data_IF_883451440013
#
_entry.id   IF_883451440013
#
_cell.length_a   1.000
_cell.length_b   1.000
_cell.length_c   1.000
_cell.angle_alpha   90.00
_cell.angle_beta   90.00
_cell.angle_gamma   90.00
#
_symmetry.space_group_name_H-M   'P 1'
#
loop_
_entity.id
_entity.type
_entity.pdbx_description
1 polymer ?
#
# COMPACT_ATOMS: atom_id res chain seq x y z
N UNK A 1 -18.04 -0.85 -0.50
CA UNK A 1 -18.95 -1.53 -0.71
C UNK A 1 -20.19 -0.58 -0.72
N UNK A 2 -20.82 -0.51 -2.52
CA UNK A 2 -21.94 0.94 -3.31
C UNK A 2 -23.08 0.92 -2.03
N UNK A 3 -23.47 -0.23 -1.78
CA UNK A 3 -24.97 -0.31 -0.83
C UNK A 3 -24.37 0.29 0.96
N UNK A 4 -22.71 -0.09 1.14
CA UNK A 4 -23.02 0.43 2.36
C UNK A 4 -22.91 2.25 2.64
N UNK A 5 -22.18 2.27 1.28
CA UNK A 5 -21.90 3.88 1.08
C UNK A 5 -23.55 4.31 0.85
N UNK A 6 -24.68 3.74 0.20
CA UNK A 6 -25.37 4.73 0.19
C UNK A 6 -26.42 4.59 1.23
N UNK A 7 -26.77 2.95 1.92
CA UNK A 7 -26.93 3.09 3.47
C UNK A 7 -26.51 4.57 4.78
N UNK A 8 -25.17 4.39 4.03
CA UNK A 8 -24.38 5.43 5.87
C UNK A 8 -25.24 6.81 5.03
N UNK A 9 -25.30 6.81 3.68
CA UNK A 9 -25.64 8.40 3.53
C UNK A 9 -26.77 8.77 3.72
N UNK A 10 -27.55 7.78 3.30
CA UNK A 10 -29.39 8.19 4.03
C UNK A 10 -29.52 7.70 5.20
N UNK A 11 -28.98 7.00 5.89
CA UNK A 11 -29.25 7.10 7.63
C UNK A 11 -28.14 7.85 8.34
N UNK A 12 -27.04 8.23 8.00
CA UNK A 12 -26.14 9.11 8.87
C UNK A 12 -25.63 9.95 8.26
N UNK A 13 -26.72 10.80 7.85
CA UNK A 13 -25.68 12.17 6.94
C UNK A 13 -24.81 13.22 7.40
N UNK A 14 -25.05 12.46 8.98
CA UNK A 14 -23.58 13.97 9.08
C UNK A 14 -22.96 13.19 9.64
N UNK A 15 -22.14 11.78 9.07
CA UNK A 15 -21.26 10.76 9.34
C UNK A 15 -20.31 11.43 8.03
N UNK A 16 -18.85 11.63 8.14
CA UNK A 16 -17.86 11.61 7.26
C UNK A 16 -17.45 10.96 6.43
N UNK A 17 -18.12 10.69 5.42
CA UNK A 17 -17.60 9.45 4.54
C UNK A 17 -16.47 9.28 4.02
N UNK A 18 -15.65 8.58 3.83
CA UNK A 18 -14.25 8.34 3.13
C UNK A 18 -14.33 7.20 2.07
N UNK A 19 -13.94 7.68 0.67
CA UNK A 19 -13.65 7.09 -0.19
C UNK A 19 -12.86 5.80 0.46
N UNK A 20 -12.47 4.54 0.33
CA UNK A 20 -11.70 3.66 0.09
C UNK A 20 -10.87 3.43 -0.76
N UNK A 21 -9.61 2.98 -1.11
CA UNK A 21 -9.12 2.84 -2.11
C UNK A 21 -9.83 1.94 -2.89
N UNK A 22 -10.58 0.41 -2.28
CA UNK A 22 -11.17 -0.02 -2.97
C UNK A 22 -12.27 0.15 -3.70
N UNK A 23 -12.81 1.27 -3.69
CA UNK A 23 -13.60 2.36 -4.60
C UNK A 23 -12.83 2.51 -6.14
N UNK A 24 -11.88 2.26 -6.31
CA UNK A 24 -10.74 2.40 -7.39
C UNK A 24 -11.15 3.67 -7.83
N UNK A 25 -10.97 4.58 -7.19
CA UNK A 25 -11.22 5.57 -7.91
C UNK A 25 -9.84 6.32 -8.20
N UNK A 26 -9.65 6.51 -9.89
CA UNK A 26 -8.33 6.46 -10.45
C UNK A 26 -8.22 8.13 -11.06
N UNK A 27 -9.67 8.73 -11.05
CA UNK A 27 -9.73 10.14 -11.68
C UNK A 27 -10.61 10.78 -11.33
N UNK A 28 -11.05 12.52 -11.06
CA UNK A 28 -11.64 13.17 -10.74
C UNK A 28 -13.03 13.09 -10.88
N UNK A 29 -13.23 12.67 -12.40
CA UNK A 29 -14.97 12.27 -12.65
C UNK A 29 -15.23 11.27 -11.91
N UNK A 30 -14.46 9.91 -11.47
CA UNK A 30 -15.35 9.39 -10.59
C UNK A 30 -15.36 9.83 -9.37
N UNK A 31 -14.05 10.73 -8.61
CA UNK A 31 -14.57 11.12 -7.56
C UNK A 31 -15.88 11.97 -7.20
N UNK A 32 -16.43 12.93 -8.40
CA UNK A 32 -17.48 13.87 -8.61
C UNK A 32 -18.63 12.65 -8.64
N UNK A 33 -18.55 12.34 -8.95
CA UNK A 33 -19.90 10.68 -8.99
C UNK A 33 -20.05 10.68 -7.44
N UNK A 34 -18.91 9.87 -6.88
CA UNK A 34 -19.18 9.56 -5.37
C UNK A 34 -19.85 11.08 -4.14
N UNK A 35 -18.87 11.47 -5.27
CA UNK A 35 -19.24 13.03 -3.67
C UNK A 35 -21.14 13.31 -4.18
N UNK A 36 -21.20 13.12 -5.57
CA UNK A 36 -22.62 13.64 -5.53
C UNK A 36 -23.58 12.78 -5.13
N UNK A 37 -23.40 11.63 -5.27
CA UNK A 37 -24.56 10.35 -4.88
C UNK A 37 -24.17 10.06 -3.62
N UNK A 38 -23.42 10.45 -2.84
CA UNK A 38 -22.71 9.66 -1.64
C UNK A 38 -22.48 10.54 -0.24
N UNK A 39 -22.04 11.86 -0.67
CA UNK A 39 -21.80 13.17 -0.02
C UNK A 39 -20.01 12.62 0.50
N UNK A 40 -19.02 12.32 -0.08
CA UNK A 40 -18.20 11.83 0.61
C UNK A 40 -17.23 13.13 0.46
N UNK A 41 -16.27 12.98 1.72
CA UNK A 41 -15.39 13.96 1.98
C UNK A 41 -14.19 14.04 1.19
N UNK A 42 -13.63 13.06 1.46
CA UNK A 42 -12.69 12.47 1.03
C UNK A 42 -11.98 11.03 0.56
N UNK A 43 -11.26 10.98 -0.10
CA UNK A 43 -10.94 9.54 -0.94
C UNK A 43 -9.39 9.35 -0.62
N UNK A 44 -9.17 7.93 -1.20
CA UNK A 44 -8.06 7.49 -0.82
C UNK A 44 -7.78 7.15 -2.38
N UNK A 45 -6.81 7.57 -3.18
CA UNK A 45 -5.94 7.03 -4.26
C UNK A 45 -5.68 5.53 -4.58
N UNK A 46 -5.49 4.89 -4.99
CA UNK A 46 -4.73 3.63 -5.65
C UNK A 46 -3.15 4.26 -6.14
N UNK A 47 -2.64 3.22 -5.55
CA UNK A 47 -1.14 2.85 -5.85
C UNK A 47 -0.61 2.88 -7.07
N UNK A 48 -1.65 2.87 -8.01
CA UNK A 48 -0.86 2.54 -9.52
C UNK A 48 -0.51 3.75 -10.07
N UNK A 49 -1.33 5.47 -9.64
CA UNK A 49 -0.98 6.03 -10.32
C UNK A 49 -0.03 6.63 -9.63
N UNK A 50 0.80 7.53 -10.90
CA UNK A 50 1.85 7.76 -11.10
C UNK A 50 2.09 9.74 -10.40
N UNK A 51 3.02 9.89 -9.61
CA UNK A 51 2.49 11.28 -8.66
C UNK A 51 1.97 12.29 -10.19
N UNK A 52 2.33 12.70 -11.67
CA UNK A 52 1.83 13.28 -12.27
C UNK A 52 0.40 13.17 -12.45
N UNK A 53 -0.07 12.20 -12.44
CA UNK A 53 -1.77 11.51 -12.36
C UNK A 53 -2.19 11.79 -10.94
N UNK A 54 -1.81 11.43 -9.85
CA UNK A 54 -1.78 12.28 -8.63
C UNK A 54 -2.17 14.13 -8.94
N UNK A 55 -1.32 14.09 -9.02
CA UNK A 55 -1.36 15.96 -9.58
C UNK A 55 -2.80 16.26 -10.44
N UNK A 56 -2.57 15.77 -11.60
CA UNK A 56 -3.86 15.93 -12.27
C UNK A 56 -5.30 15.61 -11.69
N UNK A 57 -5.72 14.49 -10.97
CA UNK A 57 -6.62 14.27 -9.92
C UNK A 57 -6.70 15.13 -9.20
N UNK A 58 -5.83 15.33 -8.35
CA UNK A 58 -5.31 16.89 -7.15
C UNK A 58 -6.41 17.88 -7.40
N UNK A 59 -5.61 18.63 -9.32
CA UNK A 59 -6.21 19.79 -9.62
C UNK A 59 -7.14 19.95 -9.86
N UNK A 60 -8.42 18.79 -10.03
CA UNK A 60 -9.93 19.05 -10.43
C UNK A 60 -10.71 18.30 -9.15
N UNK A 61 -10.09 17.77 -8.24
CA UNK A 61 -10.83 16.84 -7.10
C UNK A 61 -11.77 17.61 -6.40
N UNK A 62 -13.08 17.22 -6.17
CA UNK A 62 -13.99 18.50 -5.59
C UNK A 62 -14.15 17.63 -4.27
N UNK A 63 -12.99 16.69 -3.67
CA UNK A 63 -12.97 15.85 -2.28
C UNK A 63 -11.32 16.19 -2.36
N UNK A 64 -11.05 15.93 -0.63
CA UNK A 64 -9.51 15.95 0.11
C UNK A 64 -9.18 14.28 -0.67
N UNK A 65 -8.00 14.65 -1.11
CA UNK A 65 -6.99 13.28 -0.91
C UNK A 65 -6.24 12.75 -0.12
N UNK A 66 -6.21 11.66 -0.18
CA UNK A 66 -4.87 10.49 0.73
C UNK A 66 -4.75 9.90 -0.52
N UNK A 67 -3.18 9.75 0.07
CA UNK A 67 -2.12 8.95 -1.05
C UNK A 67 -2.03 7.50 0.01
N UNK A 68 -0.90 6.67 -0.61
CA UNK A 68 -0.29 5.60 -0.08
C UNK A 68 1.09 6.61 0.41
N UNK A 69 1.57 6.41 1.48
CA UNK A 69 2.85 7.05 1.94
C UNK A 69 4.07 6.03 2.28
N UNK A 70 3.62 4.68 3.08
CA UNK A 70 4.58 3.56 3.60
C UNK A 70 3.67 2.04 3.62
N UNK A 71 4.45 1.20 3.27
CA UNK A 71 4.06 -0.12 3.04
C UNK A 71 4.00 -1.06 2.03
N UNK A 72 3.28 -1.84 2.01
CA UNK A 72 3.11 -3.08 1.20
C UNK A 72 2.85 -2.97 -0.30
N UNK A 73 3.79 -2.92 -1.21
CA UNK A 73 2.78 -2.35 -2.71
C UNK A 73 1.81 -3.77 -3.32
N UNK A 74 0.85 -3.22 -4.16
CA UNK A 74 0.03 -4.34 -4.60
C UNK A 74 -0.15 -4.00 -6.14
N UNK A 75 -0.12 -5.00 -6.63
CA UNK A 75 -0.32 -4.88 -8.57
C UNK A 75 -1.78 -5.04 -9.16
N UNK A 76 -2.62 -5.36 -7.85
CA UNK A 76 -4.06 -5.88 -8.52
C UNK A 76 -5.11 -4.78 -8.11
N UNK A 77 -5.75 -4.52 -8.55
CA UNK A 77 -6.93 -3.38 -8.68
C UNK A 77 -7.07 -3.70 -7.09
N UNK A 78 -7.45 -2.56 -5.85
CA UNK A 78 -7.40 -3.11 -5.09
C UNK A 78 -8.94 -3.53 -4.16
N UNK A 79 -8.89 -4.61 -3.01
CA UNK A 79 -9.17 -5.55 -2.80
C UNK A 79 -10.45 -6.85 -3.92
N UNK A 80 -9.50 -6.79 -4.98
CA UNK A 80 -10.45 -7.85 -6.11
C UNK A 80 -8.66 -8.66 -6.50
N UNK A 81 -8.49 -9.50 -5.64
CA UNK A 81 -6.74 -10.05 -6.03
C UNK A 81 -7.40 -11.42 -6.08
N UNK A 82 -7.50 -11.84 -7.55
CA UNK A 82 -8.17 -13.59 -7.72
C UNK A 82 -6.99 -14.59 -7.10
N UNK A 83 -5.59 -13.88 -7.09
CA UNK A 83 -4.61 -14.61 -6.78
C UNK A 83 -4.44 -15.28 -5.55
N UNK A 84 -5.00 -14.53 -4.43
CA UNK A 84 -4.91 -14.53 -3.18
C UNK A 84 -5.91 -15.66 -3.06
N UNK A 85 -8.02 -15.05 -3.67
CA UNK A 85 -8.69 -15.71 -3.24
C UNK A 85 -8.18 -17.40 -3.85
N UNK A 86 -7.80 -17.56 -4.72
CA UNK A 86 -7.51 -18.95 -5.82
C UNK A 86 -6.77 -20.03 -4.73
N UNK A 87 -5.81 -18.97 -3.69
CA UNK A 87 -4.75 -20.27 -3.29
C UNK A 87 -5.30 -20.60 -1.22
N UNK A 88 -6.77 -18.94 -1.39
CA UNK A 88 -6.76 -19.44 0.02
C UNK A 88 -8.22 -19.53 0.09
N UNK A 89 -8.60 -19.73 -1.10
CA UNK A 89 -10.74 -20.27 -0.66
C UNK A 89 -11.18 -19.02 -0.56
N UNK A 90 -11.04 -17.43 0.18
CA UNK A 90 -11.12 -16.03 0.29
C UNK A 90 -10.78 -15.06 -0.43
N UNK A 91 -11.70 -14.51 -0.15
CA UNK A 91 -11.28 -13.10 -0.95
C UNK A 91 -10.70 -12.35 0.15
N UNK A 92 -9.55 -11.37 -0.16
CA UNK A 92 -8.79 -10.19 0.68
C UNK A 92 -9.79 -9.23 1.13
N UNK A 93 -10.83 -8.87 0.33
CA UNK A 93 -11.89 -8.20 0.97
C UNK A 93 -12.57 -8.42 1.71
N UNK A 94 -12.90 -9.39 2.16
CA UNK A 94 -13.80 -9.82 3.69
C UNK A 94 -13.16 -10.02 4.63
N UNK A 95 -11.65 -11.27 4.52
CA UNK A 95 -10.94 -11.52 5.54
C UNK A 95 -10.19 -10.56 5.35
N UNK A 96 -9.72 -9.36 5.12
CA UNK A 96 -8.87 -8.21 4.89
C UNK A 96 -7.26 -8.50 4.92
N UNK A 97 -7.11 -9.84 4.68
CA UNK A 97 -5.55 -10.24 4.52
C UNK A 97 -5.55 -10.92 2.85
N UNK A 98 -4.27 -10.69 2.31
CA UNK A 98 -4.17 -11.73 0.92
C UNK A 98 -2.91 -13.31 1.15
N UNK A 99 -3.20 -13.13 2.80
CA UNK A 99 -2.35 -14.41 3.14
C UNK A 99 -2.79 -14.26 4.30
N UNK A 100 -3.74 -15.07 5.10
CA UNK A 100 -4.32 -15.52 6.42
C UNK A 100 -3.63 -16.32 7.05
N UNK A 101 -3.29 -15.82 8.40
CA UNK A 101 -2.26 -16.68 8.92
C UNK A 101 -2.72 -17.76 9.15
N UNK A 102 -3.64 -18.58 8.70
CA UNK A 102 -4.09 -19.98 9.48
C UNK A 102 -3.57 -20.47 7.70
N UNK A 103 -3.41 -20.18 6.94
CA UNK A 103 -2.74 -20.77 5.63
C UNK A 103 -1.68 -20.35 5.40
N UNK A 104 -0.82 -19.76 6.18
CA UNK A 104 0.33 -19.73 6.35
C UNK A 104 1.16 -20.39 7.33
N UNK A 105 2.18 -21.40 6.16
CA UNK A 105 2.88 -22.33 6.90
C UNK A 105 4.76 -21.67 6.80
N UNK A 106 5.10 -22.15 7.63
CA UNK A 106 6.83 -21.88 7.59
C UNK A 106 7.78 -23.28 7.40
N UNK A 107 8.57 -23.77 7.43
CA UNK A 107 9.07 -25.23 7.56
C UNK A 107 10.70 -24.86 7.05
N UNK A 108 11.47 -24.93 7.74
CA UNK A 108 12.87 -25.58 7.90
C UNK A 108 13.37 -26.69 7.17
N UNK A 109 13.54 -26.94 6.09
CA UNK A 109 14.14 -28.08 5.40
C UNK A 109 16.02 -27.75 5.11
N UNK A 110 16.43 -29.02 4.65
CA UNK A 110 17.96 -29.30 3.92
C UNK A 110 18.36 -27.56 3.38
N UNK A 111 17.44 -27.40 2.72
CA UNK A 111 18.00 -26.59 1.48
C UNK A 111 17.01 -25.20 1.89
N UNK A 112 17.10 -24.84 3.08
CA UNK A 112 16.78 -23.61 3.14
C UNK A 112 14.87 -23.11 3.96
N UNK A 113 14.88 -22.00 4.33
CA UNK A 113 13.54 -22.02 4.92
C UNK A 113 12.54 -21.51 3.84
N UNK A 114 11.01 -22.61 3.58
CA UNK A 114 10.12 -22.69 2.70
C UNK A 114 9.49 -21.72 3.39
N UNK A 115 8.79 -21.15 2.81
CA UNK A 115 7.43 -20.34 2.94
C UNK A 115 5.91 -20.68 2.21
N UNK A 116 5.04 -21.52 2.64
CA UNK A 116 3.98 -21.89 1.94
C UNK A 116 2.63 -21.03 2.61
N UNK A 117 1.67 -21.02 1.24
CA UNK A 117 0.41 -20.66 1.46
C UNK A 117 -0.23 -21.98 0.88
N UNK A 118 -1.28 -22.14 1.96
CA UNK A 118 -2.00 -23.39 1.62
C UNK A 118 -1.85 -24.51 0.78
N UNK A 119 -0.34 -24.58 1.71
CA UNK A 119 0.18 -25.86 1.25
C UNK A 119 1.70 -25.59 0.17
N UNK A 120 0.63 -24.53 -0.51
CA UNK A 120 1.73 -23.70 -2.38
C UNK A 120 2.80 -23.45 -1.62
N UNK A 121 4.23 -23.56 -2.04
CA UNK A 121 5.44 -22.92 -1.88
C UNK A 121 5.33 -21.67 -3.00
N UNK A 122 5.59 -20.82 -2.39
CA UNK A 122 5.40 -19.41 -2.44
C UNK A 122 6.83 -19.08 -2.46
N UNK A 123 7.73 -19.13 -1.62
CA UNK A 123 9.06 -18.89 -1.54
C UNK A 123 10.49 -20.06 -0.43
N UNK A 124 11.49 -19.82 -1.09
CA UNK A 124 12.56 -20.94 -0.38
C UNK A 124 13.75 -19.44 0.16
N UNK A 125 14.31 -19.43 1.22
CA UNK A 125 15.08 -18.79 1.88
C UNK A 125 16.40 -19.30 2.20
N UNK A 126 17.54 -18.61 1.60
CA UNK A 126 18.82 -19.17 1.87
C UNK A 126 19.11 -18.57 3.39
N UNK A 127 20.18 -19.21 3.85
CA UNK A 127 20.58 -18.92 5.36
C UNK A 127 21.15 -17.57 5.08
N UNK A 128 20.61 -16.46 6.16
CA UNK A 128 20.78 -15.11 6.49
C UNK A 128 19.73 -14.27 5.05
N UNK A 129 19.11 -14.99 4.37
CA UNK A 129 18.22 -14.15 3.57
C UNK A 129 16.74 -13.66 4.59
N UNK A 130 16.97 -12.25 4.20
CA UNK A 130 15.18 -11.59 4.54
C UNK A 130 14.20 -12.50 4.48
N UNK A 131 13.56 -13.17 5.37
CA UNK A 131 12.14 -13.79 4.79
C UNK A 131 11.03 -12.67 5.02
N UNK A 132 10.16 -12.26 3.94
CA UNK A 132 9.09 -11.32 3.91
C UNK A 132 7.64 -12.03 3.96
N UNK A 133 6.92 -12.18 4.72
CA UNK A 133 5.62 -12.46 4.66
C UNK A 133 5.02 -12.83 3.57
N UNK A 134 4.66 -14.15 3.22
CA UNK A 134 4.35 -15.17 1.91
C UNK A 134 3.03 -14.31 1.50
N UNK A 135 3.42 -13.96 0.27
CA UNK A 135 2.21 -13.46 -0.66
C UNK A 135 2.48 -13.62 -2.04
N UNK A 136 1.63 -14.57 -2.46
CA UNK A 136 1.63 -14.94 -3.84
C UNK A 136 2.29 -14.34 -5.16
N UNK A 137 1.70 -13.04 -5.11
CA UNK A 137 2.34 -11.98 -6.11
C UNK A 137 3.94 -11.43 -5.67
N UNK A 138 4.06 -11.87 -4.92
CA UNK A 138 5.37 -11.61 -4.12
C UNK A 138 6.73 -12.96 -4.43
N UNK A 139 5.90 -14.17 -4.13
CA UNK A 139 6.82 -15.36 -4.53
C UNK A 139 7.78 -15.65 -5.67
N UNK A 140 8.71 -16.37 -5.47
CA UNK A 140 9.46 -16.79 -6.45
C UNK A 140 9.11 -17.40 -7.31
N UNK A 141 8.84 -17.40 -8.71
CA UNK A 141 8.49 -18.11 -9.86
C UNK A 141 9.27 -18.93 -10.82
N UNK A 142 9.29 -20.25 -10.99
CA UNK A 142 10.10 -20.47 -12.31
C UNK A 142 9.45 -20.34 -13.59
N UNK A 143 10.54 -19.53 -14.26
CA UNK A 143 10.33 -19.21 -15.79
C UNK A 143 10.86 -19.64 -16.79
N UNK A 144 10.89 -20.54 -16.95
CA UNK A 144 12.23 -21.19 -18.07
C UNK A 144 13.20 -21.67 -17.31
N UNK A 145 14.38 -22.00 -16.93
CA UNK A 145 15.32 -21.95 -16.22
C UNK A 145 15.39 -21.04 -15.22
N UNK A 146 15.18 -20.49 -14.99
CA UNK A 146 14.85 -19.04 -14.11
C UNK A 146 14.29 -19.46 -12.63
N UNK A 147 14.38 -18.81 -11.30
CA UNK A 147 13.77 -18.44 -10.87
C UNK A 147 14.30 -17.42 -10.02
N UNK A 148 12.97 -16.03 -9.79
CA UNK A 148 12.73 -15.13 -9.54
C UNK A 148 11.03 -14.26 -9.14
N UNK A 149 11.14 -13.09 -8.64
CA UNK A 149 9.92 -12.48 -8.66
C UNK A 149 9.44 -12.31 -9.83
N UNK A 150 9.28 -12.79 -10.20
CA UNK A 150 8.82 -12.51 -11.73
C UNK A 150 6.96 -11.65 -11.93
N UNK A 151 5.95 -11.74 -10.70
CA UNK A 151 5.09 -10.57 -10.39
C UNK A 151 5.44 -9.27 -9.84
N UNK A 152 5.59 -9.58 -8.66
CA UNK A 152 6.36 -8.13 -7.72
C UNK A 152 7.68 -8.63 -7.00
N UNK A 153 8.50 -7.41 -7.10
CA UNK A 153 9.40 -8.01 -5.79
C UNK A 153 8.97 -7.30 -4.45
N UNK A 154 9.64 -8.25 -3.49
CA UNK A 154 9.11 -7.75 -2.42
C UNK A 154 9.95 -6.44 -1.65
N UNK A 155 9.26 -5.72 -2.07
CA UNK A 155 9.70 -4.30 -1.43
C UNK A 155 8.67 -3.71 -1.05
N UNK A 156 8.70 -2.08 -0.19
CA UNK A 156 7.76 -1.08 0.72
C UNK A 156 7.87 0.09 -0.18
N UNK A 157 6.73 0.23 -0.50
CA UNK A 157 6.68 2.03 -0.58
C UNK A 157 7.07 2.46 0.26
N UNK A 158 7.72 4.10 -0.24
CA UNK A 158 8.23 5.04 0.52
C UNK A 158 8.44 6.19 -0.28
N UNK A 159 7.51 7.06 0.18
CA UNK A 159 7.08 8.37 -0.63
C UNK A 159 7.62 9.36 0.59
N UNK A 160 8.71 9.34 1.42
CA UNK A 160 8.80 10.36 2.61
C UNK A 160 9.75 11.35 1.97
N UNK A 161 10.22 11.42 0.32
CA UNK A 161 10.89 12.19 -0.35
C UNK A 161 9.64 12.88 -1.19
N UNK A 162 8.70 12.53 -1.44
CA UNK A 162 7.69 13.21 -1.90
C UNK A 162 7.00 14.27 -1.13
N UNK A 163 7.31 14.56 0.28
CA UNK A 163 6.49 15.26 0.98
C UNK A 163 6.04 16.85 0.62
N UNK A 164 6.94 17.35 -0.17
CA UNK A 164 7.24 18.82 -0.99
C UNK A 164 6.21 18.68 -1.80
N UNK A 165 6.28 17.51 -2.64
CA UNK A 165 5.82 17.60 -4.32
C UNK A 165 4.24 16.66 -4.00
N UNK A 166 3.75 16.41 -2.97
CA UNK A 166 2.28 16.02 -2.75
C UNK A 166 1.91 16.92 -1.55
N UNK A 167 2.36 17.93 -0.81
CA UNK A 167 1.66 18.87 -0.16
C UNK A 167 1.36 20.19 -1.03
N UNK A 168 2.33 19.91 -1.98
CA UNK A 168 2.19 21.09 -2.95
C UNK A 168 1.21 21.00 -4.30
N UNK A 169 0.94 19.59 -4.70
CA UNK A 169 -0.46 19.27 -5.12
C UNK A 169 -1.62 19.24 -4.38
N UNK A 170 -1.50 19.50 -3.22
CA UNK A 170 -2.82 19.48 -2.20
C UNK A 170 -3.36 18.40 -1.58
N UNK A 171 -3.01 17.33 -1.44
CA UNK A 171 -2.63 16.44 -0.76
C UNK A 171 -2.83 16.27 0.52
N UNK A 172 -4.12 15.88 1.30
CA UNK A 172 -4.66 16.29 2.75
C UNK A 172 -3.73 15.17 3.75
N UNK A 173 -3.71 13.91 2.84
CA UNK A 173 -3.47 12.89 4.22
C UNK A 173 -2.72 11.82 3.23
N UNK A 174 -1.91 11.65 4.21
CA UNK A 174 -0.99 9.90 4.31
C UNK A 174 -1.22 8.99 4.73
N UNK A 175 -1.18 7.52 3.76
CA UNK A 175 -2.00 7.01 4.48
C UNK A 175 -0.41 5.98 4.77
N UNK A 176 -0.46 5.29 5.75
CA UNK A 176 0.69 4.23 6.51
C UNK A 176 0.23 2.99 6.33
N UNK A 177 0.47 1.75 5.10
CA UNK A 177 -0.14 0.50 5.71
C UNK A 177 0.54 -0.19 6.69
N UNK A 178 -0.05 -0.94 7.84
CA UNK A 178 0.32 -1.42 9.12
C UNK A 178 -0.33 -3.06 9.00
N UNK A 179 -1.40 -3.15 8.41
CA UNK A 179 -1.93 -4.62 8.54
C UNK A 179 -0.70 -5.80 7.88
N UNK A 180 -0.98 -6.35 9.34
CA UNK A 180 -0.64 -7.93 9.68
C UNK A 180 1.40 -7.46 10.25
N UNK A 181 0.96 -6.24 10.35
CA UNK A 181 2.57 -5.30 10.88
C UNK A 181 3.04 -5.26 12.59
N UNK A 182 3.45 -5.33 12.95
CA UNK A 182 4.27 -5.81 14.41
C UNK A 182 3.83 -3.95 15.15
N UNK A 183 3.08 -3.84 16.58
CA UNK A 183 3.55 -2.72 17.22
C UNK A 183 4.54 -1.81 16.91
N UNK A 184 5.90 -2.13 16.71
CA UNK A 184 6.54 -1.76 16.75
C UNK A 184 7.52 -1.03 15.16
N UNK A 185 7.04 -1.75 14.46
CA UNK A 185 6.93 -1.24 13.10
C UNK A 185 5.48 -0.20 12.82
N UNK A 186 4.57 -0.39 13.37
CA UNK A 186 3.52 0.66 13.01
C UNK A 186 3.94 2.18 13.71
N UNK A 187 4.81 2.00 15.10
CA UNK A 187 5.27 2.96 16.06
C UNK A 187 6.19 3.71 15.50
N UNK A 188 7.33 2.94 15.01
CA UNK A 188 8.76 3.39 14.21
C UNK A 188 7.97 4.35 12.81
N UNK A 189 7.40 3.76 11.73
CA UNK A 189 6.65 4.16 10.90
C UNK A 189 6.35 5.34 11.30
N UNK A 190 5.34 5.73 11.64
CA UNK A 190 4.57 6.80 12.12
C UNK A 190 5.39 8.23 12.72
N UNK A 191 6.10 7.60 13.63
CA UNK A 191 7.32 8.49 14.41
C UNK A 191 8.01 9.09 13.46
N UNK A 192 8.46 7.99 12.37
CA UNK A 192 9.35 8.74 11.43
C UNK A 192 8.44 9.53 10.22
N UNK A 193 7.70 9.31 10.44
CA UNK A 193 6.70 10.35 9.13
C UNK A 193 6.12 11.40 9.83
N UNK A 194 5.85 11.27 10.59
CA UNK A 194 5.33 12.20 11.26
C UNK A 194 6.65 13.43 12.01
N UNK A 195 7.52 13.05 12.10
CA UNK A 195 8.94 14.00 12.12
C UNK A 195 9.24 14.60 10.80
N UNK A 196 9.31 13.96 9.54
CA UNK A 196 9.48 14.42 8.30
C UNK A 196 8.37 15.60 8.04
N UNK A 197 7.32 15.25 8.36
CA UNK A 197 5.84 16.38 8.18
C UNK A 197 6.28 17.32 8.82
N UNK A 198 6.37 17.19 10.04
CA UNK A 198 6.82 18.19 11.37
C UNK A 198 7.75 19.58 10.52
N UNK A 199 8.92 18.57 10.25
CA UNK A 199 9.93 19.33 10.06
C UNK A 199 9.78 20.06 8.57
N UNK A 200 8.81 19.66 7.70
CA UNK A 200 8.58 20.25 6.51
C UNK A 200 7.90 21.49 6.47
N UNK A 201 7.15 20.97 7.71
CA UNK A 201 6.08 22.45 8.06
C UNK A 201 6.51 23.37 8.59
N UNK A 202 7.65 22.96 9.11
CA UNK A 202 8.66 24.03 10.32
C UNK A 202 9.34 25.14 9.28
N UNK A 203 10.03 24.32 7.94
CA UNK A 203 10.88 24.72 6.72
C UNK A 203 10.56 24.37 5.68
N UNK A 204 9.82 24.70 4.95
CA UNK A 204 9.87 23.82 3.41
C UNK A 204 10.88 24.04 2.70
N UNK A 205 11.71 25.51 2.50
CA UNK A 205 12.97 25.30 1.49
C UNK A 205 14.29 24.49 2.19
N UNK A 206 13.85 24.23 2.90
CA UNK A 206 15.53 23.53 3.81
C UNK A 206 15.01 22.34 4.04
N UNK A 207 13.54 21.95 3.69
CA UNK A 207 13.47 20.31 4.14
C UNK A 207 14.66 19.74 3.34
N UNK A 208 14.65 18.50 4.05
CA UNK A 208 15.42 17.17 3.76
C UNK A 208 15.45 15.89 4.21
N UNK A 209 14.96 14.51 3.55
CA UNK A 209 14.96 13.76 4.22
C UNK A 209 16.46 13.37 4.76
N UNK A 210 16.53 13.28 6.04
CA UNK A 210 17.28 12.39 6.68
C UNK A 210 17.93 11.30 6.50
N UNK A 211 19.35 10.85 6.32
CA UNK A 211 19.56 9.49 6.36
C UNK A 211 19.59 8.76 7.10
N UNK A 212 19.21 8.71 8.52
CA UNK A 212 18.96 8.01 9.54
C UNK A 212 17.36 7.27 9.19
N UNK A 213 16.66 8.31 8.71
CA UNK A 213 15.24 8.49 8.58
C UNK A 213 14.46 7.11 7.25
N UNK A 214 15.59 7.29 6.41
CA UNK A 214 15.35 5.96 4.85
C UNK A 214 16.32 4.90 5.72
N UNK A 215 17.01 4.69 6.57
CA UNK A 215 18.10 3.34 7.02
C UNK A 215 16.30 2.85 7.99
N UNK A 216 16.04 3.86 9.25
CA UNK A 216 15.06 3.29 9.65
C UNK A 216 13.61 2.66 9.05
N UNK A 217 13.40 3.24 8.27
CA UNK A 217 12.76 2.88 7.41
C UNK A 217 12.47 1.67 6.30
N UNK A 218 13.75 1.73 6.05
CA UNK A 218 14.44 0.55 5.00
C UNK A 218 14.62 -0.98 5.70
N UNK A 219 14.94 -0.77 7.13
CA UNK A 219 15.32 -1.72 8.10
C UNK A 219 13.66 -2.42 8.26
N UNK A 220 12.40 -1.87 8.29
CA UNK A 220 11.30 -2.55 8.29
C UNK A 220 10.83 -2.55 7.54
N UNK A 221 11.27 -2.84 6.52
CA UNK A 221 10.56 -3.08 4.85
C UNK A 221 10.69 -4.27 4.54
N UNK A 222 9.61 -4.56 3.41
CA UNK A 222 9.86 -6.38 3.00
C UNK A 222 11.03 -5.88 1.92
N UNK A 223 11.72 -7.17 2.29
CA UNK A 223 13.34 -7.49 2.10
C UNK A 223 13.97 -6.31 2.33
N UNK A 224 13.90 -5.81 3.33
CA UNK A 224 14.89 -4.23 3.52
C UNK A 224 15.04 -3.42 2.43
N UNK A 225 13.77 -3.14 1.28
CA UNK A 225 14.41 -2.78 0.47
C UNK A 225 12.72 -2.07 0.45
N UNK A 226 13.48 -0.09 -0.44
CA UNK A 226 12.37 0.74 -0.20
C UNK A 226 11.88 0.99 -2.00
N UNK A 227 11.12 1.43 -2.58
CA UNK A 227 10.61 2.51 -3.92
C UNK A 227 9.80 3.07 -3.64
N UNK A 228 9.78 3.93 -4.79
CA UNK A 228 8.81 5.19 -5.00
C UNK A 228 7.66 4.44 -5.57
N UNK A 229 7.72 3.12 -6.37
CA UNK A 229 6.44 2.75 -6.91
C UNK A 229 6.07 3.43 -7.86
N UNK A 230 4.62 2.96 -8.51
CA UNK A 230 4.10 3.73 -9.18
C UNK A 230 4.64 5.45 -9.38
N UNK A 231 5.04 6.19 -8.60
CA UNK A 231 5.07 7.05 -8.39
C UNK A 231 6.10 8.26 -9.43
N UNK A 232 7.54 7.26 -9.91
CA UNK A 232 8.12 7.39 -10.77
C UNK A 232 7.90 7.16 -12.26
N UNK A 233 6.24 6.22 -12.30
CA UNK A 233 6.70 5.72 -13.76
C UNK A 233 5.92 6.54 -14.62
N UNK A 234 6.56 6.40 -16.30
CA UNK A 234 5.68 7.72 -17.13
C UNK A 234 4.77 7.00 -17.82
N UNK A 235 3.98 6.46 -17.33
CA UNK A 235 2.57 6.28 -18.36
C UNK A 235 1.23 6.95 -17.82
#
# INVERSE_FOLDING_TARGET
DMAVLDYAAEQYPELPLHLSVQGSATNYETLKFYKNNFGIRRAVLPRVLSLKQVEAVAQYSPVELEVFAFGSLCIMAEGRCYLSSYLTDESPNTCGACSPAKDVRWEQTEIGLEARLNDVLIDRFEEGENAGYPTLCKGRFKVGDKTFHAIEEPTSLNTVELIPQLQAAGIKAVKIEGRQRSPAYVENVVRTWRRAIDLYNMNPEHFRVKKQWKEDLAKVSEGAQTTLGAYTRSW
#
